data_IF_289064348724
#
_entry.id   IF_289064348724
#
_cell.length_a   1.000
_cell.length_b   1.000
_cell.length_c   1.000
_cell.angle_alpha   90.00
_cell.angle_beta   90.00
_cell.angle_gamma   90.00
#
_symmetry.space_group_name_H-M   'P 1'
#
loop_
_entity.id
_entity.type
_entity.pdbx_description
1 polymer ?
#
# COMPACT_ATOMS: atom_id res chain seq x y z
N UNK A 1 1.39 55.27 19.60
CA UNK A 1 0.89 55.39 18.04
C UNK A 1 -0.64 55.69 17.81
N UNK A 2 -1.61 54.43 18.30
CA UNK A 2 -2.91 55.23 18.20
C UNK A 2 -3.66 56.38 18.64
N UNK A 3 -3.30 56.81 19.67
CA UNK A 3 -3.68 57.87 20.34
C UNK A 3 -2.74 59.60 19.20
N UNK A 4 -1.81 58.96 19.01
CA UNK A 4 -1.39 60.27 17.96
C UNK A 4 -2.26 60.64 16.21
N UNK A 5 -2.82 59.49 15.95
CA UNK A 5 -3.19 59.01 14.59
C UNK A 5 -4.76 60.19 14.91
N UNK A 6 -5.10 60.13 16.16
CA UNK A 6 -6.49 60.21 16.43
C UNK A 6 -6.23 62.37 16.39
N UNK A 7 -5.29 62.54 17.25
CA UNK A 7 -5.22 64.00 17.41
C UNK A 7 -4.67 64.45 16.52
N UNK A 8 -4.06 63.96 15.35
CA UNK A 8 -3.66 65.12 13.99
C UNK A 8 -4.49 64.81 12.77
N UNK A 9 -5.70 65.39 13.11
CA UNK A 9 -6.95 65.58 12.45
C UNK A 9 -6.51 66.12 10.83
N UNK A 10 -5.36 66.66 10.71
CA UNK A 10 -4.39 67.17 9.12
C UNK A 10 -4.01 65.24 8.41
N UNK A 11 -4.24 64.48 9.31
CA UNK A 11 -3.89 63.37 8.92
C UNK A 11 -4.82 63.10 7.96
N UNK A 12 -5.84 62.88 8.52
CA UNK A 12 -7.33 62.49 7.93
C UNK A 12 -7.76 63.53 7.37
N UNK A 13 -7.64 64.68 7.17
CA UNK A 13 -8.15 65.71 6.02
C UNK A 13 -7.46 65.74 4.85
N UNK A 14 -8.17 64.81 3.98
CA UNK A 14 -7.83 64.79 2.62
C UNK A 14 -8.29 65.65 1.84
N UNK A 15 -9.60 66.41 2.06
CA UNK A 15 -9.69 67.24 1.48
C UNK A 15 -9.21 69.55 1.33
N UNK A 16 -8.48 69.19 2.98
CA UNK A 16 -7.68 70.39 3.02
C UNK A 16 -6.55 70.39 2.52
N UNK A 17 -6.05 69.34 1.64
CA UNK A 17 -4.56 69.40 1.63
C UNK A 17 -4.52 70.60 0.38
N UNK A 18 -3.94 71.42 0.36
CA UNK A 18 -3.34 72.47 -0.78
C UNK A 18 -2.34 71.42 -1.14
N UNK A 19 -2.39 71.48 -2.65
CA UNK A 19 -1.39 70.71 -3.66
C UNK A 19 -0.21 71.57 -3.30
N UNK A 20 0.50 71.48 -2.28
CA UNK A 20 1.98 71.81 -2.30
C UNK A 20 3.22 70.60 -3.19
N UNK A 21 3.77 71.05 -3.50
CA UNK A 21 4.40 70.24 -4.82
C UNK A 21 5.87 69.79 -3.81
N UNK A 22 6.10 69.77 -2.95
CA UNK A 22 7.29 68.88 -2.01
C UNK A 22 7.16 67.13 -1.75
N UNK A 23 7.90 66.67 -2.89
CA UNK A 23 7.96 65.16 -2.57
C UNK A 23 8.53 64.47 -1.23
N UNK A 24 7.58 64.21 -0.28
CA UNK A 24 7.96 63.70 1.09
C UNK A 24 9.25 62.84 0.40
N UNK A 25 10.26 62.75 1.32
CA UNK A 25 11.11 62.25 1.34
C UNK A 25 10.81 60.29 1.48
N UNK A 26 10.34 59.86 0.35
CA UNK A 26 10.06 58.39 0.31
C UNK A 26 11.62 57.37 0.79
N UNK A 27 11.94 57.06 1.84
CA UNK A 27 12.27 56.32 2.47
C UNK A 27 12.06 54.99 1.38
N UNK A 28 12.68 54.54 0.54
CA UNK A 28 12.26 53.53 -0.22
C UNK A 28 12.76 52.09 0.47
N UNK A 29 12.26 51.38 0.83
CA UNK A 29 12.56 50.29 1.72
C UNK A 29 12.67 49.81 0.32
N UNK A 30 13.48 47.85 0.11
CA UNK A 30 13.57 47.65 -0.61
C UNK A 30 12.36 46.61 -0.75
N UNK A 31 12.04 46.37 -2.49
CA UNK A 31 10.52 45.50 -2.49
C UNK A 31 11.21 44.20 -1.76
N UNK A 32 10.21 43.43 -1.05
CA UNK A 32 10.36 42.00 -0.37
C UNK A 32 10.78 40.94 -1.12
N UNK A 33 10.20 41.41 -2.35
CA UNK A 33 10.65 40.45 -3.46
C UNK A 33 12.26 40.23 -3.88
N UNK A 34 13.15 41.64 -3.79
CA UNK A 34 14.32 41.57 -4.43
C UNK A 34 15.17 40.81 -2.74
N UNK A 35 14.74 41.13 -1.74
CA UNK A 35 15.25 40.73 -0.42
C UNK A 35 15.47 39.27 -0.66
N UNK A 36 14.05 38.68 -0.89
CA UNK A 36 14.24 37.19 -1.38
C UNK A 36 14.75 36.83 -2.04
N UNK A 37 15.04 37.30 -3.24
CA UNK A 37 15.26 36.87 -4.62
C UNK A 37 17.39 37.20 -4.53
N UNK A 38 17.76 38.29 -3.40
CA UNK A 38 19.07 38.04 -3.01
C UNK A 38 19.32 37.00 -2.13
N UNK A 39 18.87 36.67 -1.08
CA UNK A 39 19.06 35.68 -0.27
C UNK A 39 19.14 34.04 -0.90
N UNK A 40 18.15 33.90 -1.84
CA UNK A 40 18.17 33.04 -2.76
C UNK A 40 19.25 32.76 -3.91
N UNK A 41 19.52 33.70 -4.13
CA UNK A 41 20.87 34.10 -4.76
C UNK A 41 22.24 33.51 -4.18
N UNK A 42 22.14 34.10 -2.83
CA UNK A 42 23.53 33.80 -2.09
C UNK A 42 23.49 32.71 -1.83
N UNK A 43 22.19 31.68 -1.68
CA UNK A 43 22.51 30.49 -1.54
C UNK A 43 22.51 29.20 -2.13
N UNK A 44 22.00 30.06 -3.30
CA UNK A 44 22.86 29.12 -5.02
C UNK A 44 24.32 29.46 -5.24
N UNK A 45 24.61 30.47 -4.89
CA UNK A 45 26.30 30.65 -5.18
C UNK A 45 26.80 29.82 -4.46
N UNK A 46 26.41 29.77 -3.09
CA UNK A 46 26.86 28.60 -2.14
C UNK A 46 27.15 27.50 -2.96
N UNK A 47 25.88 26.93 -3.32
CA UNK A 47 25.52 25.53 -3.89
C UNK A 47 26.89 25.29 -5.13
N UNK A 48 26.80 26.69 -6.13
CA UNK A 48 27.73 26.41 -7.30
C UNK A 48 29.11 26.03 -6.51
N UNK A 49 29.56 26.88 -5.90
CA UNK A 49 30.93 26.91 -5.24
C UNK A 49 31.21 25.45 -4.46
N UNK A 50 30.23 24.87 -3.73
CA UNK A 50 30.68 23.88 -3.32
C UNK A 50 30.14 22.42 -4.37
N UNK A 51 29.44 22.51 -5.60
CA UNK A 51 29.69 21.55 -6.89
C UNK A 51 30.91 22.10 -7.74
N UNK A 52 31.38 23.12 -7.75
CA UNK A 52 32.84 23.07 -8.35
C UNK A 52 33.57 22.40 -8.02
N UNK A 53 33.71 22.78 -6.24
CA UNK A 53 35.03 22.16 -5.39
C UNK A 53 34.85 20.82 -6.00
N UNK A 54 33.69 20.16 -5.87
CA UNK A 54 33.55 18.72 -5.94
C UNK A 54 33.84 18.34 -7.07
N UNK A 55 34.05 18.69 -8.05
CA UNK A 55 33.67 18.82 -9.52
C UNK A 55 35.75 18.75 -9.62
N UNK A 56 36.05 19.48 -9.02
CA UNK A 56 37.79 19.76 -9.10
C UNK A 56 38.35 19.13 -8.64
N UNK A 57 37.83 18.41 -7.64
CA UNK A 57 38.53 17.32 -6.64
C UNK A 57 38.01 15.82 -7.55
N UNK A 58 37.38 15.83 -8.36
CA UNK A 58 37.11 14.86 -9.33
C UNK A 58 38.02 15.13 -10.62
N UNK A 59 37.63 16.05 -11.22
CA UNK A 59 38.46 15.73 -12.03
C UNK A 59 39.86 15.86 -11.88
N UNK A 60 40.68 16.40 -10.60
CA UNK A 60 41.78 15.91 -10.09
C UNK A 60 42.21 14.51 -9.78
N UNK A 61 41.38 13.88 -9.29
CA UNK A 61 41.69 12.32 -9.34
C UNK A 61 41.17 11.45 -10.59
N UNK A 62 40.50 12.05 -11.96
CA UNK A 62 40.45 11.52 -13.17
C UNK A 62 41.61 12.06 -13.88
N UNK A 63 42.15 13.32 -13.42
CA UNK A 63 43.68 13.50 -14.26
C UNK A 63 44.33 12.24 -13.81
N UNK A 64 44.74 11.37 -14.35
CA UNK A 64 45.87 10.40 -14.58
C UNK A 64 46.84 10.84 -13.11
N UNK A 65 48.00 10.10 -12.37
CA UNK A 65 49.01 10.90 -11.87
C UNK A 65 49.98 10.38 -13.05
N UNK A 66 50.69 11.69 -12.96
CA UNK A 66 52.24 11.28 -13.56
C UNK A 66 52.86 10.51 -12.73
N UNK A 67 52.53 9.32 -13.21
CA UNK A 67 53.50 8.27 -13.00
C UNK A 67 54.95 7.89 -13.67
N UNK A 68 55.84 8.25 -13.67
CA UNK A 68 56.93 7.87 -14.09
C UNK A 68 57.32 6.76 -15.24
N UNK A 69 57.28 7.13 -16.44
CA UNK A 69 56.85 5.57 -17.39
C UNK A 69 58.15 4.78 -16.94
N UNK A 70 57.46 3.69 -16.49
CA UNK A 70 58.42 2.45 -16.15
C UNK A 70 58.91 2.25 -18.05
N UNK A 71 59.84 2.32 -18.54
CA UNK A 71 59.94 1.46 -19.78
C UNK A 71 60.47 -0.15 -19.69
N UNK A 72 59.23 -0.88 -20.39
CA UNK A 72 59.56 -2.16 -20.10
C UNK A 72 61.12 -2.70 -20.87
N UNK A 73 61.96 -3.88 -20.45
CA UNK A 73 63.25 -3.55 -20.96
C UNK A 73 63.49 -4.51 -22.08
N UNK A 74 63.81 -3.85 -22.60
CA UNK A 74 64.25 -4.53 -24.11
C UNK A 74 64.54 -6.04 -23.96
N UNK A 75 64.30 -6.59 -24.83
CA UNK A 75 64.41 -8.08 -25.32
C UNK A 75 65.18 -8.10 -26.59
N UNK A 76 65.95 -7.92 -26.66
CA UNK A 76 66.98 -8.25 -28.17
C UNK A 76 67.09 -9.90 -28.31
N UNK A 77 66.48 -10.68 -29.42
CA UNK A 77 67.41 -12.06 -29.67
C UNK A 77 65.98 -12.76 -29.47
N UNK A 78 65.81 -13.85 -30.41
CA UNK A 78 65.66 -14.07 -31.90
C UNK A 78 64.75 -14.57 -32.55
N UNK A 79 64.64 -14.29 -33.61
CA UNK A 79 63.81 -14.96 -35.29
C UNK A 79 62.83 -16.28 -34.59
N UNK A 80 61.69 -16.51 -34.90
CA UNK A 80 60.53 -17.14 -36.24
C UNK A 80 60.30 -17.97 -35.00
N UNK A 81 59.10 -17.67 -34.52
CA UNK A 81 57.80 -18.34 -34.50
C UNK A 81 56.62 -17.41 -34.46
N UNK A 82 55.71 -17.47 -36.05
CA UNK A 82 54.64 -17.21 -36.09
C UNK A 82 53.62 -17.93 -35.69
N UNK A 83 53.32 -17.41 -34.11
CA UNK A 83 51.67 -18.32 -33.48
C UNK A 83 51.33 -17.16 -32.44
N UNK A 84 50.12 -16.54 -32.95
CA UNK A 84 49.47 -15.45 -32.48
C UNK A 84 49.05 -16.33 -30.93
N UNK A 85 49.65 -15.57 -29.95
CA UNK A 85 49.13 -15.99 -28.56
C UNK A 85 48.34 -14.67 -28.64
N UNK A 86 46.94 -14.44 -28.84
CA UNK A 86 46.17 -13.88 -28.35
C UNK A 86 46.15 -14.04 -26.43
N UNK A 87 45.91 -13.46 -26.56
CA UNK A 87 45.31 -13.23 -24.39
C UNK A 87 44.17 -13.83 -24.39
N UNK A 88 44.10 -15.05 -24.68
CA UNK A 88 43.33 -16.33 -23.91
C UNK A 88 42.56 -15.23 -22.54
N UNK A 89 41.62 -14.70 -23.15
CA UNK A 89 40.57 -14.47 -21.90
C UNK A 89 40.17 -15.51 -21.45
N UNK A 90 40.67 -15.70 -20.64
CA UNK A 90 40.30 -16.95 -19.87
C UNK A 90 38.46 -17.30 -19.42
N UNK A 91 37.84 -18.33 -19.49
CA UNK A 91 36.49 -18.38 -19.48
C UNK A 91 36.07 -17.83 -18.27
N UNK A 92 34.83 -17.38 -17.88
CA UNK A 92 34.55 -16.93 -16.25
C UNK A 92 34.49 -17.99 -15.61
N UNK A 93 34.22 -19.24 -15.90
CA UNK A 93 34.24 -20.24 -15.50
C UNK A 93 35.02 -20.77 -14.42
N UNK A 94 36.53 -20.51 -14.76
CA UNK A 94 37.19 -21.20 -13.56
C UNK A 94 38.22 -19.84 -13.11
N UNK A 95 37.65 -19.42 -12.48
CA UNK A 95 38.08 -18.81 -11.10
C UNK A 95 38.35 -19.87 -10.38
N UNK A 96 40.07 -19.59 -9.75
CA UNK A 96 40.94 -21.17 -9.12
C UNK A 96 40.65 -20.54 -7.46
N UNK A 97 39.78 -21.26 -6.62
CA UNK A 97 39.39 -20.94 -5.54
C UNK A 97 40.50 -20.42 -4.61
N UNK A 98 41.63 -21.27 -5.05
CA UNK A 98 43.11 -21.23 -4.40
C UNK A 98 43.53 -19.68 -3.99
N UNK A 99 43.12 -18.56 -4.85
CA UNK A 99 43.88 -17.48 -5.27
C UNK A 99 42.40 -16.48 -4.53
N UNK A 100 41.50 -16.76 -4.16
CA UNK A 100 40.41 -16.38 -3.21
C UNK A 100 40.42 -16.14 -2.00
N UNK A 101 40.14 -15.10 -1.03
CA UNK A 101 40.36 -15.51 0.61
C UNK A 101 39.02 -15.64 0.90
N UNK A 102 39.56 -16.31 2.19
CA UNK A 102 38.41 -16.95 2.84
C UNK A 102 37.05 -17.14 3.04
N UNK A 103 36.21 -15.11 3.02
CA UNK A 103 35.71 -14.65 2.79
C UNK A 103 34.63 -15.30 1.53
N UNK A 104 35.63 -15.25 0.36
CA UNK A 104 35.14 -15.14 -0.99
C UNK A 104 34.72 -16.72 -1.73
N UNK A 105 35.82 -17.44 -0.74
CA UNK A 105 35.38 -18.72 -1.55
C UNK A 105 34.33 -19.04 -0.57
N UNK A 106 33.68 -18.92 0.76
CA UNK A 106 32.15 -18.76 1.23
C UNK A 106 30.90 -18.33 0.15
N UNK A 107 31.41 -17.31 0.28
CA UNK A 107 30.45 -16.87 -0.60
C UNK A 107 30.08 -17.48 -2.19
N UNK A 108 31.16 -18.15 -2.73
CA UNK A 108 30.74 -18.81 -4.11
C UNK A 108 30.87 -19.74 -3.84
N UNK A 109 31.11 -20.57 -2.71
CA UNK A 109 30.35 -21.77 -2.74
C UNK A 109 28.26 -21.58 -2.56
N UNK A 110 27.91 -20.67 -2.04
CA UNK A 110 26.46 -20.36 -1.98
C UNK A 110 25.72 -19.84 -3.25
N UNK A 111 26.54 -19.44 -3.87
CA UNK A 111 26.33 -19.23 -5.56
C UNK A 111 26.48 -20.55 -6.40
N UNK A 112 27.41 -21.15 -6.18
CA UNK A 112 27.25 -22.51 -7.04
C UNK A 112 26.49 -23.54 -6.30
N UNK A 113 26.23 -23.53 -5.31
CA UNK A 113 24.90 -24.47 -4.02
C UNK A 113 23.96 -24.28 -5.13
N UNK A 114 23.33 -24.50 -5.84
CA UNK A 114 20.93 -25.12 -6.06
C UNK A 114 20.64 -25.00 -4.85
N UNK A 115 19.85 -23.84 -4.33
CA UNK A 115 19.21 -23.10 -2.91
C UNK A 115 17.90 -24.19 -2.78
N UNK A 116 17.45 -25.39 -3.95
CA UNK A 116 16.84 -26.00 -3.69
C UNK A 116 17.51 -27.50 -3.43
N UNK A 117 16.92 -28.57 -1.87
CA UNK A 117 17.09 -30.00 -2.33
C UNK A 117 15.61 -30.11 -2.83
N UNK A 118 16.37 -30.64 -4.27
CA UNK A 118 15.12 -31.85 -4.57
C UNK A 118 14.14 -33.00 -3.47
N UNK A 119 13.50 -32.57 -3.48
CA UNK A 119 12.70 -33.07 -2.27
C UNK A 119 12.35 -34.68 -3.47
N UNK A 120 12.57 -36.06 -2.24
CA UNK A 120 12.10 -37.09 -2.98
C UNK A 120 10.68 -37.12 -3.03
N UNK A 121 10.29 -37.74 -4.02
CA UNK A 121 8.70 -38.10 -4.95
C UNK A 121 8.07 -38.47 -3.48
N UNK A 122 6.75 -38.11 -3.86
CA UNK A 122 5.62 -38.77 -3.79
C UNK A 122 4.24 -38.15 -4.37
N UNK A 123 3.96 -38.53 -5.35
CA UNK A 123 2.42 -38.07 -5.85
C UNK A 123 1.86 -37.48 -6.82
N UNK A 124 1.68 -37.45 -7.88
CA UNK A 124 0.97 -37.46 -9.15
C UNK A 124 -0.01 -36.05 -9.28
N UNK A 125 -0.03 -35.56 -9.94
CA UNK A 125 -0.84 -35.26 -11.35
C UNK A 125 -0.86 -33.77 -12.37
N UNK A 126 -0.70 -33.58 -13.12
CA UNK A 126 -0.22 -33.63 -14.52
C UNK A 126 0.34 -31.85 -14.63
N UNK A 127 1.56 -32.04 -15.24
CA UNK A 127 2.34 -30.33 -16.30
C UNK A 127 1.61 -29.36 -16.37
N UNK A 128 2.80 -28.76 -16.14
CA UNK A 128 2.39 -27.23 -17.01
C UNK A 128 4.15 -27.09 -16.94
N UNK A 129 4.19 -27.08 -18.27
CA UNK A 129 5.98 -26.97 -18.60
C UNK A 129 6.10 -25.33 -17.87
N UNK A 130 7.10 -25.84 -17.16
CA UNK A 130 7.87 -25.08 -16.31
C UNK A 130 9.54 -24.77 -17.68
N UNK A 131 9.73 -24.16 -18.29
CA UNK A 131 10.69 -24.26 -19.28
C UNK A 131 11.51 -23.13 -18.27
N UNK A 132 12.17 -23.64 -17.61
CA UNK A 132 13.62 -23.18 -17.00
C UNK A 132 14.74 -23.36 -17.32
N UNK A 133 14.99 -22.82 -18.67
CA UNK A 133 16.04 -22.60 -19.24
C UNK A 133 17.33 -22.03 -18.59
N UNK A 134 18.05 -23.13 -18.17
CA UNK A 134 19.49 -22.83 -17.52
C UNK A 134 19.95 -21.47 -18.27
N UNK A 135 19.65 -20.05 -17.78
CA UNK A 135 20.75 -18.83 -17.51
C UNK A 135 21.61 -19.09 -16.73
N UNK A 136 22.60 -19.06 -16.95
CA UNK A 136 23.94 -18.40 -16.32
C UNK A 136 23.85 -17.56 -15.09
N UNK A 137 22.99 -16.90 -15.40
CA UNK A 137 23.31 -15.27 -14.49
C UNK A 137 22.17 -15.14 -13.29
N UNK A 138 22.52 -15.67 -12.02
CA UNK A 138 22.07 -15.37 -10.82
C UNK A 138 20.24 -14.24 -10.52
N UNK A 139 20.89 -13.32 -10.93
CA UNK A 139 20.06 -11.84 -11.19
C UNK A 139 19.01 -11.83 -12.78
N UNK A 140 19.24 -12.49 -13.52
CA UNK A 140 17.98 -12.52 -14.58
C UNK A 140 17.19 -13.88 -13.88
N UNK A 141 17.40 -14.63 -13.09
CA UNK A 141 16.50 -15.48 -12.64
C UNK A 141 15.43 -15.11 -11.30
N UNK A 142 16.06 -14.35 -10.55
CA UNK A 142 15.50 -13.54 -9.75
C UNK A 142 14.48 -12.26 -10.37
N UNK A 143 15.11 -11.58 -11.18
CA UNK A 143 14.18 -10.97 -11.75
C UNK A 143 13.10 -11.58 -12.77
N UNK A 144 13.35 -12.50 -12.99
CA UNK A 144 11.79 -13.57 -13.98
C UNK A 144 10.98 -13.64 -12.65
N UNK A 145 11.73 -14.63 -11.31
CA UNK A 145 10.69 -14.76 -10.32
C UNK A 145 10.19 -13.14 -9.76
N UNK A 146 10.57 -12.25 -9.62
CA UNK A 146 9.80 -11.05 -8.55
C UNK A 146 8.86 -10.82 -9.87
N UNK A 147 8.95 -10.26 -11.77
CA UNK A 147 7.84 -10.11 -12.76
C UNK A 147 7.09 -11.09 -12.60
N UNK A 148 7.52 -12.58 -12.37
CA UNK A 148 6.52 -13.50 -12.36
C UNK A 148 5.10 -13.43 -10.96
N UNK A 149 5.93 -12.91 -10.03
CA UNK A 149 5.44 -12.87 -8.57
C UNK A 149 4.52 -11.61 -8.44
N UNK A 150 5.11 -10.58 -9.09
CA UNK A 150 3.96 -9.26 -9.17
C UNK A 150 3.01 -9.37 -10.19
N UNK A 151 3.34 -10.33 -11.38
CA UNK A 151 1.95 -10.60 -12.18
C UNK A 151 0.74 -11.49 -11.75
N UNK A 152 1.01 -12.24 -11.06
CA UNK A 152 0.35 -13.02 -9.76
C UNK A 152 -0.17 -12.04 -8.92
N UNK A 153 0.58 -11.10 -8.45
CA UNK A 153 -0.21 -10.65 -6.94
C UNK A 153 -1.43 -9.42 -7.43
N UNK A 154 -1.29 -9.25 -8.91
CA UNK A 154 -2.42 -8.28 -8.98
C UNK A 154 -3.93 -9.14 -9.16
N UNK A 155 -4.24 -10.25 -9.96
CA UNK A 155 -5.24 -11.10 -10.07
C UNK A 155 -5.39 -11.55 -9.05
N UNK A 156 -4.57 -12.17 -7.83
CA UNK A 156 -5.09 -12.96 -7.02
C UNK A 156 -5.57 -11.51 -5.81
N UNK A 157 -5.05 -10.48 -5.59
CA UNK A 157 -5.73 -9.45 -4.95
C UNK A 157 -6.86 -8.72 -5.46
N UNK A 158 -7.22 -8.76 -6.88
CA UNK A 158 -8.46 -8.34 -7.39
C UNK A 158 -9.97 -9.35 -7.27
N UNK A 159 -9.34 -10.78 -6.85
CA UNK A 159 -10.39 -11.63 -6.90
C UNK A 159 -10.54 -11.93 -4.89
N UNK A 160 -9.80 -11.65 -4.57
CA UNK A 160 -9.89 -11.54 -2.59
C UNK A 160 -10.86 -10.15 -2.73
N UNK A 161 -10.59 -9.24 -3.73
CA UNK A 161 -11.37 -8.02 -3.34
C UNK A 161 -12.52 -8.16 -3.68
N UNK A 162 -13.16 -8.95 -4.57
CA UNK A 162 -14.19 -9.64 -5.39
C UNK A 162 -14.71 -10.30 -3.66
N UNK A 163 -14.10 -11.60 -3.54
CA UNK A 163 -14.30 -12.21 -2.73
C UNK A 163 -15.12 -11.44 -1.17
N UNK A 164 -14.31 -10.22 -0.68
CA UNK A 164 -14.69 -9.27 0.44
C UNK A 164 -15.82 -8.41 -0.07
N UNK A 165 -16.25 -8.23 -0.96
CA UNK A 165 -17.41 -7.68 -1.55
C UNK A 165 -18.96 -8.59 -1.68
N UNK A 166 -18.21 -9.91 -2.21
CA UNK A 166 -19.19 -10.70 -1.73
C UNK A 166 -20.34 -11.40 -0.25
N UNK A 167 -19.12 -10.79 0.59
CA UNK A 167 -18.65 -11.17 1.84
C UNK A 167 -19.90 -10.17 2.53
N UNK A 168 -19.89 -8.77 2.40
CA UNK A 168 -20.48 -7.46 2.58
C UNK A 168 -22.03 -7.60 1.99
N UNK A 169 -21.91 -8.25 1.02
CA UNK A 169 -23.31 -8.41 0.60
C UNK A 169 -24.06 -9.59 1.08
N UNK A 170 -23.61 -10.27 1.40
CA UNK A 170 -24.27 -11.74 2.53
C UNK A 170 -24.55 -11.12 3.90
N UNK A 171 -23.26 -10.50 4.56
CA UNK A 171 -23.60 -9.56 5.69
C UNK A 171 -24.84 -8.73 5.51
N UNK A 172 -24.99 -8.15 4.91
CA UNK A 172 -25.93 -6.89 4.61
C UNK A 172 -27.36 -7.60 4.43
N UNK A 173 -27.61 -9.02 3.69
CA UNK A 173 -28.68 -9.61 3.43
C UNK A 173 -28.90 -10.10 4.52
N UNK A 174 -28.01 -10.83 5.46
CA UNK A 174 -27.92 -11.50 6.98
C UNK A 174 -28.88 -10.38 7.58
N UNK A 175 -28.18 -9.30 7.73
CA UNK A 175 -28.57 -8.31 8.92
C UNK A 175 -29.96 -7.91 7.90
N UNK A 176 -30.27 -7.72 7.32
CA UNK A 176 -31.88 -7.38 6.79
C UNK A 176 -32.72 -8.68 7.14
N UNK A 177 -32.23 -9.50 7.08
CA UNK A 177 -33.73 -10.73 7.28
C UNK A 177 -33.50 -10.93 9.15
N UNK A 178 -32.43 -11.21 9.44
CA UNK A 178 -32.26 -10.92 10.74
C UNK A 178 -33.11 -9.86 11.83
N UNK A 179 -33.03 -8.69 11.03
CA UNK A 179 -33.74 -7.28 11.50
C UNK A 179 -34.96 -7.83 11.22
N UNK A 180 -35.73 -8.08 10.33
CA UNK A 180 -37.53 -8.29 10.17
C UNK A 180 -37.42 -9.81 10.85
N UNK A 181 -36.72 -10.53 11.06
CA UNK A 181 -37.35 -11.64 12.19
C UNK A 181 -37.40 -10.85 13.18
N UNK A 182 -35.91 -10.01 14.13
CA UNK A 182 -36.74 -9.67 15.30
C UNK A 182 -37.29 -8.50 15.68
N UNK A 183 -37.64 -7.68 14.16
CA UNK A 183 -39.15 -6.92 13.90
C UNK A 183 -40.27 -7.43 14.42
N UNK A 184 -40.03 -8.40 13.87
CA UNK A 184 -41.95 -9.55 13.80
C UNK A 184 -41.56 -9.92 15.14
N UNK A 185 -40.36 -10.60 15.79
CA UNK A 185 -40.68 -10.90 17.14
C UNK A 185 -41.16 -10.18 18.33
N UNK A 186 -40.84 -8.95 17.78
CA UNK A 186 -40.89 -7.48 18.84
C UNK A 186 -42.20 -7.18 18.53
N UNK A 187 -42.65 -7.11 17.16
CA UNK A 187 -44.27 -6.80 17.44
C UNK A 187 -45.08 -8.13 17.83
N UNK A 188 -44.57 -9.33 17.96
CA UNK A 188 -45.66 -10.26 18.16
C UNK A 188 -45.50 -10.43 19.72
N UNK A 189 -44.28 -10.17 20.24
CA UNK A 189 -44.15 -9.69 22.18
C UNK A 189 -45.31 -8.73 22.78
N UNK A 190 -44.97 -7.15 21.92
CA UNK A 190 -45.94 -5.88 22.09
C UNK A 190 -47.39 -6.71 22.11
N UNK A 191 -47.58 -7.19 20.64
CA UNK A 191 -49.10 -7.99 20.85
C UNK A 191 -49.65 -8.99 21.97
N UNK A 192 -48.81 -9.49 22.72
CA UNK A 192 -49.07 -10.89 23.76
C UNK A 192 -48.73 -9.81 25.00
N UNK A 193 -47.99 -8.90 24.96
CA UNK A 193 -47.99 -8.02 26.29
C UNK A 193 -49.40 -6.81 26.59
N UNK A 194 -49.65 -6.45 25.39
CA UNK A 194 -51.27 -5.65 25.20
C UNK A 194 -52.30 -6.73 25.33
N UNK A 195 -52.52 -7.79 24.76
CA UNK A 195 -53.60 -8.75 24.95
C UNK A 195 -53.27 -9.52 26.87
N UNK A 196 -51.78 -9.55 27.14
CA UNK A 196 -51.55 -9.81 28.73
C UNK A 196 -52.19 -8.92 29.87
N UNK A 197 -52.06 -7.50 29.20
CA UNK A 197 -52.33 -6.24 29.95
C UNK A 197 -54.10 -5.85 29.86
N UNK A 198 -54.52 -5.82 28.38
CA UNK A 198 -56.28 -6.22 28.62
C UNK A 198 -56.43 -7.56 29.43
N UNK A 199 -55.96 -8.49 29.87
CA UNK A 199 -56.78 -9.47 30.19
C UNK A 199 -56.53 -8.94 31.93
N UNK A 200 -55.19 -8.17 32.08
CA UNK A 200 -54.79 -7.44 33.57
C UNK A 200 -54.82 -6.45 33.60
N UNK A 201 -55.94 -5.62 34.20
CA UNK A 201 -56.42 -4.93 35.15
C UNK A 201 -57.71 -5.16 35.43
N UNK A 202 -58.07 -6.19 35.97
CA UNK A 202 -59.79 -6.97 36.75
C UNK A 202 -59.54 -7.47 38.10
N UNK A 203 -58.39 -7.92 38.50
CA UNK A 203 -57.22 -8.89 39.50
C UNK A 203 -56.98 -7.88 40.25
N UNK A 204 -57.18 -6.49 41.12
CA UNK A 204 -56.47 -5.73 41.49
C UNK A 204 -57.37 -5.16 42.53
N UNK A 205 -58.77 -5.35 42.83
CA UNK A 205 -59.95 -4.79 43.62
C UNK A 205 -61.41 -5.12 43.17
N UNK A 206 -61.56 -5.62 44.63
CA UNK A 206 -62.57 -5.93 44.65
C UNK A 206 -63.13 -7.93 45.03
N UNK A 207 -62.72 -8.27 46.16
CA UNK A 207 -63.84 -9.21 46.89
C UNK A 207 -64.84 -9.47 46.38
N UNK A 208 -65.63 -10.76 46.24
CA UNK A 208 -66.78 -11.61 46.55
C UNK A 208 -66.66 -13.47 46.17
N UNK A 209 -66.43 -14.00 46.93
CA UNK A 209 -67.42 -15.23 46.67
C UNK A 209 -68.28 -15.78 45.57
N UNK A 210 -67.84 -16.80 44.69
CA UNK A 210 -69.05 -17.57 44.56
C UNK A 210 -68.39 -19.04 43.95
N UNK A 211 -68.69 -20.46 44.16
CA UNK A 211 -68.28 -21.21 43.67
C UNK A 211 -69.42 -22.16 42.43
N UNK A 212 -68.59 -22.80 41.47
CA UNK A 212 -69.03 -23.48 40.31
C UNK A 212 -68.61 -23.38 39.62
N UNK A 213 -67.38 -24.95 39.26
CA UNK A 213 -68.30 -25.86 38.26
C UNK A 213 -67.72 -26.11 36.88
N UNK A 214 -67.13 -26.64 36.14
CA UNK A 214 -67.04 -27.11 35.14
C UNK A 214 -65.82 -26.93 34.26
N UNK A 215 -65.27 -27.47 33.88
CA UNK A 215 -64.85 -28.24 32.51
C UNK A 215 -64.67 -27.27 31.34
N UNK A 216 -63.64 -27.29 30.50
CA UNK A 216 -63.14 -27.61 29.13
C UNK A 216 -62.33 -26.34 28.39
N UNK A 217 -61.59 -27.56 28.03
CA UNK A 217 -60.59 -26.75 26.72
C UNK A 217 -59.98 -26.26 26.17
N UNK A 218 -58.35 -26.55 26.36
CA UNK A 218 -57.52 -25.55 25.49
C UNK A 218 -57.45 -25.50 24.19
N UNK A 219 -58.07 -25.36 23.55
CA UNK A 219 -58.41 -24.69 21.83
C UNK A 219 -57.11 -24.29 21.25
N UNK A 220 -55.77 -25.28 20.79
CA UNK A 220 -54.82 -24.99 20.34
C UNK A 220 -55.96 -24.33 18.98
N UNK A 221 -55.09 -22.99 18.34
CA UNK A 221 -55.40 -22.89 17.28
C UNK A 221 -54.16 -23.55 16.07
N UNK A 222 -54.76 -24.45 15.54
CA UNK A 222 -54.38 -25.23 13.92
C UNK A 222 -54.16 -23.80 13.27
N UNK A 223 -52.93 -23.54 13.59
CA UNK A 223 -52.02 -22.85 12.51
C UNK A 223 -51.60 -23.20 11.24
N UNK A 224 -52.48 -23.23 10.04
CA UNK A 224 -51.69 -23.06 8.21
C UNK A 224 -50.72 -23.82 8.41
N UNK A 225 -50.53 -24.89 8.93
CA UNK A 225 -49.03 -26.16 8.21
C UNK A 225 -49.08 -26.50 7.07
N UNK A 226 -50.51 -26.18 6.08
CA UNK A 226 -50.74 -26.56 4.36
C UNK A 226 -49.57 -25.64 3.60
N UNK A 227 -49.76 -24.25 4.22
CA UNK A 227 -49.28 -23.29 3.22
C UNK A 227 -47.63 -23.02 2.91
N UNK A 228 -47.17 -23.68 4.16
CA UNK A 228 -45.66 -23.72 4.14
C UNK A 228 -44.55 -24.53 3.33
N UNK A 229 -45.51 -25.71 3.14
CA UNK A 229 -44.94 -26.76 2.26
C UNK A 229 -45.16 -26.87 1.02
N UNK A 230 -46.09 -25.82 0.51
CA UNK A 230 -46.25 -24.89 -1.15
C UNK A 230 -45.15 -24.13 -1.23
N UNK A 231 -44.88 -22.89 -0.31
CA UNK A 231 -43.84 -22.05 -0.42
C UNK A 231 -42.41 -22.48 -0.38
N UNK A 232 -42.07 -23.66 0.55
CA UNK A 232 -40.78 -24.62 0.78
C UNK A 232 -40.54 -25.31 -0.32
N UNK A 233 -42.29 -25.66 -1.38
CA UNK A 233 -41.60 -26.79 -2.51
C UNK A 233 -41.08 -25.96 -3.16
N UNK A 234 -41.99 -24.72 -3.57
CA UNK A 234 -41.45 -23.58 -4.68
C UNK A 234 -40.19 -22.89 -4.80
N UNK A 235 -39.61 -22.89 -3.44
CA UNK A 235 -38.33 -22.19 -3.16
C UNK A 235 -37.17 -23.47 -3.17
N UNK A 236 -37.71 -24.18 -3.30
CA UNK A 236 -36.85 -25.56 -3.56
C UNK A 236 -36.50 -25.91 -5.11
N UNK A 237 -37.39 -25.34 -5.93
CA UNK A 237 -37.56 -25.64 -7.22
C UNK A 237 -36.42 -24.78 -7.54
N UNK A 238 -36.53 -23.63 -7.15
CA UNK A 238 -35.46 -22.30 -8.14
C UNK A 238 -34.36 -22.31 -7.59
N UNK A 239 -33.21 -23.09 -6.88
CA UNK A 239 -32.11 -23.43 -6.12
C UNK A 239 -31.98 -24.46 -7.27
N UNK A 240 -32.14 -24.66 -8.34
CA UNK A 240 -31.43 -26.15 -8.97
C UNK A 240 -31.47 -25.71 -10.44
N UNK A 241 -32.22 -24.74 -10.94
CA UNK A 241 -31.37 -23.69 -11.99
C UNK A 241 -30.22 -23.13 -12.12
#
# INVERSE_FOLDING_TARGET
>A
MLKEFSNRSELSDWFSREETASPAVVVKKPNPKNVQNAEKIKELEQHIQRLQAERQSLAALLRAPSLPSIEPPSEETDLNQKSESQPRLSSPNLIDPALLDISQRSLLDVVKEPLFPSQPQSQSLPTTSRMVSETSDPISSLTIRLSSLSSSLAPTLDSFAAGIHDLELYRSAADNVAGGVLRACARRLEERDLRGSTRSPVTAEVKSESEGDDGGGMTKKDIEKEDLRLVLGALSRLERR
#
